data_IF_019543874015
#
_entry.id   IF_019543874015
#
_cell.length_a   1.000
_cell.length_b   1.000
_cell.length_c   1.000
_cell.angle_alpha   90.00
_cell.angle_beta   90.00
_cell.angle_gamma   90.00
#
_symmetry.space_group_name_H-M   'P 1'
#
loop_
_entity.id
_entity.type
_entity.pdbx_description
1 polymer ?
#
# COMPACT_ATOMS: atom_id res chain seq x y z
N UNK A 1 -15.49 -17.36 18.05
CA UNK A 1 -14.41 -17.34 17.24
C UNK A 1 -14.78 -16.34 16.27
N UNK A 2 -15.89 -15.67 16.18
CA UNK A 2 -16.31 -14.99 14.65
C UNK A 2 -15.35 -13.27 14.30
N UNK A 3 -15.20 -13.32 15.69
CA UNK A 3 -14.29 -11.79 15.97
C UNK A 3 -12.39 -12.15 15.43
N UNK A 4 -12.08 -12.77 15.27
CA UNK A 4 -10.42 -13.36 15.07
C UNK A 4 -11.09 -13.56 13.28
N UNK A 5 -11.58 -13.74 12.47
CA UNK A 5 -11.58 -14.01 11.05
C UNK A 5 -11.67 -12.58 9.97
N UNK A 6 -12.96 -11.43 11.12
CA UNK A 6 -13.11 -10.20 10.90
C UNK A 6 -11.64 -9.42 10.46
N UNK A 7 -10.62 -9.44 11.03
CA UNK A 7 -9.41 -8.74 11.17
C UNK A 7 -8.85 -9.09 10.25
N UNK A 8 -8.67 -10.08 9.52
CA UNK A 8 -7.85 -10.86 8.37
C UNK A 8 -8.80 -10.49 7.44
N UNK A 9 -10.20 -10.51 6.88
CA UNK A 9 -10.44 -10.27 6.03
C UNK A 9 -10.48 -8.67 5.70
N UNK A 10 -10.87 -7.70 6.82
CA UNK A 10 -10.75 -6.58 6.57
C UNK A 10 -8.89 -5.79 6.37
N UNK A 11 -8.22 -6.51 6.63
CA UNK A 11 -6.59 -6.01 6.30
C UNK A 11 -6.91 -6.23 4.73
N UNK A 12 -7.54 -7.23 4.14
CA UNK A 12 -7.45 -7.48 2.47
C UNK A 12 -8.12 -5.95 2.04
N UNK A 13 -8.75 -5.28 2.35
CA UNK A 13 -9.44 -4.28 2.01
C UNK A 13 -8.48 -2.59 2.38
N UNK A 14 -7.54 -2.70 3.26
CA UNK A 14 -6.72 -1.93 3.32
C UNK A 14 -5.66 -1.65 2.09
N UNK A 15 -5.63 -0.64 1.78
CA UNK A 15 -4.46 0.23 1.04
C UNK A 15 -3.39 -0.62 1.68
N UNK A 16 -2.01 -0.69 0.33
CA UNK A 16 -0.40 -0.59 0.97
C UNK A 16 -0.62 1.21 1.57
N UNK A 17 0.37 1.69 1.90
CA UNK A 17 1.10 2.73 2.64
C UNK A 17 2.46 2.87 2.78
N UNK A 18 3.18 3.80 2.28
CA UNK A 18 4.55 3.81 2.24
C UNK A 18 4.94 4.59 3.57
N UNK A 19 5.89 3.85 4.52
CA UNK A 19 5.78 4.36 5.58
C UNK A 19 7.50 4.47 6.03
N UNK A 20 8.23 5.18 6.64
CA UNK A 20 9.10 5.28 7.30
C UNK A 20 9.39 4.96 8.90
N UNK A 21 10.39 4.04 9.32
CA UNK A 21 10.90 4.09 10.32
C UNK A 21 12.23 4.37 10.93
N UNK A 22 12.63 5.15 11.28
CA UNK A 22 13.80 6.21 11.07
C UNK A 22 14.13 6.38 9.56
N UNK A 23 15.33 5.51 9.07
CA UNK A 23 15.99 5.95 7.83
C UNK A 23 15.64 4.38 7.27
N UNK A 24 14.81 3.59 7.79
CA UNK A 24 14.27 2.63 7.03
C UNK A 24 13.08 2.91 6.34
N UNK A 25 12.57 2.59 4.85
CA UNK A 25 11.22 2.78 4.20
C UNK A 25 10.91 1.38 3.62
N UNK A 26 9.28 0.93 3.99
CA UNK A 26 8.74 0.04 4.24
C UNK A 26 7.51 0.43 3.18
N UNK A 27 6.71 -0.60 2.96
CA UNK A 27 5.39 -0.86 2.51
C UNK A 27 4.75 -1.56 3.75
N UNK A 28 3.30 -0.72 4.77
CA UNK A 28 2.91 -1.40 5.36
C UNK A 28 1.20 -1.21 5.23
N UNK A 29 -0.28 -1.87 5.61
CA UNK A 29 -1.06 -1.68 5.84
C UNK A 29 -1.54 -2.40 7.22
N UNK A 30 -2.74 -1.48 7.85
CA UNK A 30 -2.81 -2.10 9.03
C UNK A 30 -4.42 -2.15 9.28
N UNK A 31 -4.92 -2.73 10.13
CA UNK A 31 -6.25 -2.87 10.81
C UNK A 31 -6.25 -2.97 12.19
N UNK A 32 -7.26 -1.70 13.05
CA UNK A 32 -7.96 -1.30 14.33
C UNK A 32 -9.17 -1.91 13.92
N UNK A 33 -9.05 -2.84 15.23
CA UNK A 33 -10.77 -3.06 16.30
C UNK A 33 -11.05 -2.90 17.41
N UNK A 34 -12.32 -3.11 17.69
CA UNK A 34 -12.19 -2.57 19.45
C UNK A 34 -11.63 -4.48 19.62
N UNK A 35 -11.50 -5.31 19.24
CA UNK A 35 -10.79 -6.61 19.62
C UNK A 35 -9.24 -6.86 19.27
N UNK A 36 -8.78 -5.91 18.81
CA UNK A 36 -7.63 -5.66 18.46
C UNK A 36 -7.09 -5.60 17.38
N UNK A 37 -5.84 -5.60 16.50
CA UNK A 37 -5.56 -4.96 15.51
C UNK A 37 -4.46 -6.35 14.57
N UNK A 38 -4.45 -6.08 13.50
CA UNK A 38 -3.28 -6.52 12.37
C UNK A 38 -2.44 -5.67 11.31
N UNK A 39 -1.62 -5.95 11.51
CA UNK A 39 -0.18 -5.42 10.59
C UNK A 39 0.28 -6.05 9.77
N UNK A 40 1.09 -5.94 8.49
CA UNK A 40 1.81 -6.38 7.54
C UNK A 40 2.20 -5.24 7.03
N UNK A 41 3.89 -5.83 7.16
CA UNK A 41 4.63 -5.16 6.06
C UNK A 41 5.71 -5.71 5.80
N UNK A 42 6.23 -4.80 4.78
CA UNK A 42 7.27 -4.97 4.21
C UNK A 42 8.51 -4.14 3.27
N UNK A 43 9.13 -4.76 3.56
CA UNK A 43 10.66 -4.33 2.72
C UNK A 43 10.82 -4.75 1.37
N UNK A 44 9.80 -5.32 0.45
CA UNK A 44 9.99 -5.66 -0.67
C UNK A 44 10.88 -6.92 -0.79
N UNK A 45 11.51 -7.10 -0.08
CA UNK A 45 12.59 -7.94 0.17
C UNK A 45 12.02 -9.33 1.22
N UNK A 46 11.21 -9.05 2.51
CA UNK A 46 10.81 -9.43 3.30
C UNK A 46 9.27 -9.15 3.55
N UNK A 47 8.54 -9.89 4.39
CA UNK A 47 7.00 -10.28 4.57
C UNK A 47 6.76 -9.86 5.79
N UNK A 48 6.53 -8.73 6.52
CA UNK A 48 6.59 -9.36 8.37
C UNK A 48 4.83 -9.47 8.51
N UNK A 49 4.25 -9.94 9.70
CA UNK A 49 3.10 -9.97 10.09
C UNK A 49 2.82 -9.43 11.23
N UNK A 50 1.94 -9.30 11.96
CA UNK A 50 1.08 -9.35 13.56
C UNK A 50 0.67 -9.22 13.26
N UNK A 51 -0.48 -10.01 14.49
CA UNK A 51 -1.70 -10.04 15.36
C UNK A 51 -1.54 -9.77 16.35
N UNK A 52 -2.74 -9.21 17.18
CA UNK A 52 -2.55 -8.51 18.54
C UNK A 52 -3.88 -8.40 18.96
N UNK A 53 -4.41 -9.26 19.73
CA UNK A 53 -5.82 -9.52 20.51
C UNK A 53 -5.90 -8.46 22.16
N UNK A 54 -6.95 -8.71 22.32
CA UNK A 54 -7.10 -7.49 23.85
C UNK A 54 -6.16 -8.60 24.55
N UNK A 55 -6.02 -9.68 24.62
CA UNK A 55 -5.13 -10.16 25.77
C UNK A 55 -3.02 -9.77 25.74
N UNK A 56 -2.81 -10.15 23.86
CA UNK A 56 -1.52 -9.47 23.95
C UNK A 56 -1.69 -7.93 24.13
N UNK A 57 -2.35 -7.29 23.66
CA UNK A 57 -2.34 -5.65 24.00
C UNK A 57 -2.32 -4.88 25.33
N UNK A 58 -3.15 -6.05 26.50
CA UNK A 58 -3.20 -5.82 28.00
C UNK A 58 -1.87 -5.98 28.85
N UNK A 59 -0.98 -7.20 28.14
CA UNK A 59 -0.20 -7.88 28.56
C UNK A 59 1.09 -7.16 28.51
N UNK A 60 1.26 -6.41 27.24
CA UNK A 60 2.42 -5.90 26.60
C UNK A 60 2.36 -4.17 26.82
N UNK A 61 0.80 -3.60 27.06
CA UNK A 61 0.74 -2.40 27.63
C UNK A 61 0.97 -2.33 28.71
N UNK A 62 1.18 -2.91 29.93
CA UNK A 62 1.49 -3.64 31.63
C UNK A 62 2.99 -3.36 31.56
N UNK A 63 3.94 -4.01 30.66
CA UNK A 63 4.90 -4.63 30.47
C UNK A 63 6.02 -3.33 30.20
N UNK A 64 5.26 -2.79 29.30
CA UNK A 64 6.04 -0.99 28.53
C UNK A 64 5.61 -0.02 29.29
N UNK A 65 4.59 0.26 29.35
CA UNK A 65 3.86 1.31 30.59
C UNK A 65 3.71 1.48 31.72
N UNK A 66 4.30 0.91 32.45
CA UNK A 66 3.86 0.94 34.05
C UNK A 66 3.52 1.35 34.72
N UNK A 67 3.34 3.42 34.51
CA UNK A 67 3.05 4.38 35.02
C UNK A 67 1.57 4.60 34.43
N UNK A 68 0.97 4.25 33.62
CA UNK A 68 -0.06 3.95 32.45
C UNK A 68 -1.32 3.08 33.08
N UNK A 69 -2.25 3.45 34.18
CA UNK A 69 -3.69 2.08 33.92
C UNK A 69 -4.12 3.37 32.98
N UNK A 70 -4.72 2.19 32.11
CA UNK A 70 -5.71 2.27 30.94
C UNK A 70 -6.31 1.16 30.37
N UNK A 71 -7.77 1.39 29.90
CA UNK A 71 -8.38 -0.07 29.25
C UNK A 71 -7.58 -0.26 28.14
N UNK A 72 -7.91 -1.36 27.68
CA UNK A 72 -7.33 -2.14 26.27
C UNK A 72 -7.92 -1.40 25.23
N UNK A 73 -9.16 -0.96 25.15
CA UNK A 73 -9.58 -0.16 24.01
C UNK A 73 -8.95 0.95 24.10
N UNK A 74 -8.85 1.75 25.02
CA UNK A 74 -8.28 3.32 25.13
C UNK A 74 -6.51 2.84 24.17
N UNK A 75 -6.02 2.49 24.73
CA UNK A 75 -4.61 1.48 23.85
C UNK A 75 -4.92 1.16 22.61
N UNK A 76 -5.98 0.60 22.34
CA UNK A 76 -6.08 0.59 21.15
C UNK A 76 -6.31 1.42 20.06
N UNK A 77 -7.12 2.33 20.51
CA UNK A 77 -7.76 3.88 19.87
C UNK A 77 -6.29 4.45 20.10
N UNK A 78 -5.14 4.29 20.90
CA UNK A 78 -4.08 5.16 20.57
C UNK A 78 -3.16 4.89 19.19
N UNK A 79 -3.18 3.68 19.44
CA UNK A 79 -2.34 2.86 18.31
C UNK A 79 -3.05 3.18 17.09
N UNK A 80 -4.10 2.79 16.94
CA UNK A 80 -4.98 3.68 15.93
C UNK A 80 -4.60 5.10 15.05
N UNK A 81 -4.65 6.00 16.37
CA UNK A 81 -4.73 7.71 16.13
C UNK A 81 -2.70 7.85 15.80
N UNK A 82 -1.75 7.01 16.10
CA UNK A 82 -0.45 6.95 15.81
C UNK A 82 -0.41 6.20 14.09
N UNK A 83 -0.72 5.27 14.25
CA UNK A 83 -0.33 4.67 12.82
C UNK A 83 -1.68 4.85 11.36
N UNK A 84 -2.72 5.37 11.99
CA UNK A 84 -3.64 5.79 10.35
C UNK A 84 -2.90 6.85 10.27
N UNK A 85 -2.74 7.91 10.43
CA UNK A 85 -1.91 9.48 10.19
C UNK A 85 -1.03 9.00 9.37
N UNK A 86 0.06 7.84 10.19
CA UNK A 86 1.28 7.50 9.21
C UNK A 86 1.02 6.68 8.12
N UNK A 87 -0.16 5.82 8.22
CA UNK A 87 -0.14 5.32 6.71
C UNK A 87 -1.06 5.56 5.51
N UNK A 88 -1.39 7.22 5.83
CA UNK A 88 -1.99 8.27 5.11
C UNK A 88 -0.96 8.69 4.62
N UNK A 89 0.09 8.64 5.04
CA UNK A 89 1.31 9.47 4.69
C UNK A 89 1.66 10.87 4.94
N UNK A 90 0.51 10.95 6.63
CA UNK A 90 1.20 12.48 7.26
C UNK A 90 2.45 11.98 8.29
N UNK A 91 3.20 12.97 8.35
CA UNK A 91 3.84 12.93 8.90
C UNK A 91 3.42 13.92 10.13
N UNK A 92 3.64 13.43 11.69
CA UNK A 92 4.09 13.95 12.65
C UNK A 92 5.11 14.02 13.60
N UNK A 93 5.67 15.01 13.77
CA UNK A 93 7.08 15.29 14.53
C UNK A 93 6.65 14.94 15.78
N UNK A 94 5.32 15.01 16.24
CA UNK A 94 5.24 14.69 17.90
C UNK A 94 5.58 12.56 18.41
N UNK A 95 5.67 12.38 16.83
CA UNK A 95 5.78 10.87 17.34
C UNK A 95 7.24 10.09 16.67
N UNK A 96 7.87 9.67 17.52
CA UNK A 96 8.80 9.05 17.48
C UNK A 96 8.92 7.40 17.09
N UNK A 97 8.66 6.85 15.39
CA UNK A 97 9.33 5.86 15.20
C UNK A 97 10.69 5.50 15.22
N UNK A 98 10.93 3.71 15.50
CA UNK A 98 12.00 3.41 14.85
C UNK A 98 11.85 1.71 14.71
N UNK A 99 12.78 1.04 14.12
CA UNK A 99 12.47 0.08 14.00
C UNK A 99 13.88 -1.17 14.11
N UNK A 100 14.16 -2.37 14.16
CA UNK A 100 14.99 -3.04 14.83
C UNK A 100 14.43 -4.27 14.06
N UNK A 101 15.23 -4.56 12.65
CA UNK A 101 14.87 -5.90 11.96
C UNK A 101 16.29 -7.02 12.27
N UNK A 102 16.24 -7.75 12.61
CA UNK A 102 16.11 -9.32 12.62
C UNK A 102 16.60 -10.60 11.48
N UNK A 103 16.82 -11.52 11.52
CA UNK A 103 16.78 -12.34 10.71
C UNK A 103 15.34 -12.87 10.59
N UNK A 104 14.65 -13.00 11.74
CA UNK A 104 13.40 -13.72 12.24
C UNK A 104 12.53 -13.04 12.68
N UNK A 105 13.10 -11.59 12.56
CA UNK A 105 11.43 -10.77 12.92
C UNK A 105 11.85 -9.34 12.64
N UNK A 106 10.61 -8.37 12.67
CA UNK A 106 11.16 -6.88 12.74
C UNK A 106 10.47 -6.44 14.20
N UNK A 107 10.87 -5.55 14.83
CA UNK A 107 10.30 -5.39 15.59
C UNK A 107 9.82 -3.62 15.35
N UNK A 108 8.95 -3.23 15.44
CA UNK A 108 8.60 -1.90 15.42
C UNK A 108 8.56 -0.95 16.56
N UNK A 109 9.01 -0.17 17.41
CA UNK A 109 9.20 0.79 18.30
C UNK A 109 8.33 2.16 18.19
N UNK A 110 7.56 2.44 18.93
CA UNK A 110 6.79 3.52 19.02
C UNK A 110 6.88 4.42 20.01
N UNK A 111 7.33 5.42 20.23
CA UNK A 111 7.53 6.44 21.38
C UNK A 111 6.85 7.78 21.10
N UNK A 112 5.90 7.97 21.68
CA UNK A 112 5.16 9.21 21.78
C UNK A 112 4.27 9.29 23.10
N UNK A 113 4.30 10.83 23.54
CA UNK A 113 3.40 11.21 24.96
C UNK A 113 1.68 11.49 24.68
N UNK A 114 1.23 10.92 25.81
CA UNK A 114 -0.23 10.93 26.28
C UNK A 114 -0.25 11.67 27.42
N UNK A 115 -0.90 12.73 27.40
CA UNK A 115 -1.21 13.79 28.03
C UNK A 115 -0.06 14.26 28.99
N UNK A 116 1.08 14.41 28.95
CA UNK A 116 2.41 14.54 29.66
C UNK A 116 3.12 13.45 30.20
N UNK A 117 2.71 12.35 29.98
CA UNK A 117 2.89 11.32 30.32
C UNK A 117 3.94 10.39 28.77
N UNK A 118 5.08 9.95 28.84
CA UNK A 118 5.29 8.66 27.79
C UNK A 118 4.64 7.47 27.86
N UNK A 119 4.45 7.47 26.40
CA UNK A 119 4.14 6.27 26.09
C UNK A 119 4.84 5.38 25.01
N UNK A 120 4.66 3.98 25.23
CA UNK A 120 5.72 3.35 24.68
C UNK A 120 4.50 2.03 23.88
N UNK A 121 5.23 1.79 22.37
CA UNK A 121 4.40 0.38 22.14
C UNK A 121 5.69 -0.01 21.08
N UNK A 122 5.77 -1.83 21.29
CA UNK A 122 6.57 -2.62 20.06
C UNK A 122 5.50 -3.28 19.36
N UNK A 123 5.33 -3.00 18.18
CA UNK A 123 4.88 -4.20 17.75
C UNK A 123 5.95 -5.12 17.15
N UNK A 124 5.46 -6.35 17.30
CA UNK A 124 6.24 -7.51 17.66
C UNK A 124 5.88 -8.45 16.05
N UNK A 125 6.86 -8.30 14.94
CA UNK A 125 6.37 -8.93 13.43
C UNK A 125 6.93 -9.99 13.11
N UNK A 126 6.95 -11.37 12.97
CA UNK A 126 7.26 -12.15 12.48
C UNK A 126 7.50 -12.25 11.36
N UNK A 127 8.25 -12.84 10.81
CA UNK A 127 8.13 -13.74 8.97
C UNK A 127 6.86 -13.82 8.87
N UNK A 128 6.33 -13.25 7.80
CA UNK A 128 5.09 -14.16 7.08
C UNK A 128 4.95 -15.20 6.83
N UNK A 129 3.37 -15.95 6.97
CA UNK A 129 3.48 -17.08 6.78
C UNK A 129 3.36 -16.89 4.98
N UNK A 130 3.26 -17.99 4.22
CA UNK A 130 3.93 -17.75 2.62
C UNK A 130 1.94 -17.46 2.16
N UNK A 131 0.91 -18.13 3.20
CA UNK A 131 -0.24 -17.74 2.55
C UNK A 131 -0.47 -16.59 2.91
N UNK A 132 -0.54 -15.62 4.14
CA UNK A 132 -0.53 -14.18 4.10
C UNK A 132 0.84 -13.56 2.88
N UNK A 133 1.57 -14.02 2.20
CA UNK A 133 2.42 -13.31 1.32
C UNK A 133 1.43 -13.65 -0.07
N UNK A 134 0.73 -14.32 -0.51
CA UNK A 134 0.18 -14.94 -1.56
C UNK A 134 -1.13 -14.12 -1.30
N UNK A 135 -2.28 -14.05 -0.35
CA UNK A 135 -3.13 -13.38 -0.07
C UNK A 135 -3.08 -11.97 -0.60
N UNK A 136 -2.05 -11.45 0.22
CA UNK A 136 -2.01 -10.07 -0.01
C UNK A 136 -0.97 -9.11 -0.96
N UNK A 137 -0.07 -10.09 -1.47
CA UNK A 137 0.63 -9.32 -1.91
C UNK A 137 0.83 -10.80 -4.09
N UNK A 138 0.79 -11.61 -3.77
CA UNK A 138 0.94 -12.27 -5.08
C UNK A 138 -0.60 -12.16 -6.38
N UNK A 139 -1.54 -13.24 -5.50
CA UNK A 139 -2.90 -13.22 -5.63
C UNK A 139 -3.43 -11.29 -6.42
N UNK A 140 -3.04 -10.25 -5.19
CA UNK A 140 -3.51 -9.41 -5.86
C UNK A 140 -2.68 -8.68 -7.25
N UNK A 141 -1.68 -8.72 -6.83
CA UNK A 141 -0.69 -7.90 -8.08
C UNK A 141 -0.52 -8.93 -9.66
N UNK A 142 -1.41 -10.09 -9.60
CA UNK A 142 -1.35 -10.73 -10.84
C UNK A 142 -2.70 -10.36 -11.10
N UNK A 143 -3.45 -10.00 -10.40
CA UNK A 143 -5.32 -10.18 -10.63
C UNK A 143 -4.98 -8.57 -11.50
N UNK A 144 -4.50 -7.43 -10.99
CA UNK A 144 -3.76 -5.84 -11.41
C UNK A 144 -3.52 -5.86 -12.71
N UNK A 145 -2.42 -6.66 -12.59
CA UNK A 145 -1.51 -6.76 -13.61
C UNK A 145 -2.54 -7.42 -15.41
N UNK A 146 -3.20 -8.60 -14.62
CA UNK A 146 -4.51 -8.86 -15.93
C UNK A 146 -5.37 -7.39 -16.44
N UNK A 147 -5.63 -7.05 -15.28
CA UNK A 147 -6.73 -6.30 -15.41
C UNK A 147 -6.30 -5.15 -16.38
N UNK A 148 -5.27 -4.22 -15.78
CA UNK A 148 -4.30 -3.46 -16.42
C UNK A 148 -3.80 -4.29 -17.94
N UNK A 149 -3.72 -5.30 -18.30
CA UNK A 149 -3.60 -5.25 -19.18
C UNK A 149 -4.83 -5.61 -20.39
N UNK A 150 -5.94 -5.67 -20.07
CA UNK A 150 -7.32 -6.03 -20.49
C UNK A 150 -7.41 -4.29 -20.93
N UNK A 151 -7.31 -3.61 -19.79
CA UNK A 151 -7.29 -1.70 -20.30
C UNK A 151 -7.03 -1.56 -21.22
N UNK A 152 -5.36 -2.15 -21.81
CA UNK A 152 -4.41 -1.64 -22.75
C UNK A 152 -5.01 -2.10 -23.45
N UNK A 153 -5.77 -2.98 -23.84
CA UNK A 153 -6.33 -4.01 -25.11
C UNK A 153 -7.34 -3.18 -25.81
N UNK A 154 -8.34 -2.66 -24.49
CA UNK A 154 -9.46 -1.75 -24.55
C UNK A 154 -9.10 -0.37 -25.62
N UNK A 155 -8.66 0.01 -25.10
CA UNK A 155 -7.61 1.76 -25.51
C UNK A 155 -7.07 0.99 -26.41
N UNK A 156 -6.13 0.69 -26.73
CA UNK A 156 -5.92 0.05 -28.25
C UNK A 156 -7.31 -0.20 -29.54
N UNK A 157 -8.10 -1.24 -29.24
CA UNK A 157 -9.23 -0.74 -29.99
C UNK A 157 -10.02 0.27 -30.74
N UNK A 158 -10.05 0.66 -29.25
CA UNK A 158 -10.86 1.66 -29.44
C UNK A 158 -10.05 3.26 -30.13
N UNK A 159 -8.61 3.12 -30.00
CA UNK A 159 -7.69 4.25 -30.67
C UNK A 159 -7.98 3.36 -32.39
N UNK A 160 -7.94 2.50 -32.54
CA UNK A 160 -7.89 1.65 -34.25
C UNK A 160 -9.15 1.89 -34.74
N UNK A 161 -10.28 1.94 -33.87
CA UNK A 161 -12.15 2.46 -34.47
C UNK A 161 -11.70 4.11 -34.55
N UNK A 162 -11.19 4.90 -33.79
CA UNK A 162 -11.56 6.16 -33.55
C UNK A 162 -10.50 6.39 -35.10
N UNK A 163 -9.36 6.01 -35.37
CA UNK A 163 -8.56 5.88 -36.68
C UNK A 163 -9.46 5.68 -37.92
N UNK A 164 -10.26 5.13 -37.75
CA UNK A 164 -11.17 4.79 -39.10
C UNK A 164 -11.97 5.36 -39.24
N UNK A 165 -12.72 5.85 -38.19
CA UNK A 165 -13.77 6.77 -38.53
C UNK A 165 -13.32 8.23 -38.70
N UNK A 166 -12.13 8.86 -38.13
CA UNK A 166 -11.07 9.88 -38.76
C UNK A 166 -10.80 9.36 -40.16
N UNK A 167 -10.44 8.28 -40.84
CA UNK A 167 -9.87 8.56 -42.49
C UNK A 167 -11.43 8.35 -42.84
N UNK A 168 -12.53 7.63 -42.44
CA UNK A 168 -13.96 7.93 -43.05
C UNK A 168 -14.36 9.60 -43.29
N UNK A 169 -13.70 10.30 -42.44
CA UNK A 169 -14.77 11.74 -42.17
C UNK A 169 -13.93 12.23 -43.52
N UNK A 170 -11.93 12.14 -43.58
CA UNK A 170 -11.53 12.64 -44.60
C UNK A 170 -11.53 12.26 -45.98
N UNK A 171 -12.23 10.83 -46.43
CA UNK A 171 -12.89 10.26 -47.55
C UNK A 171 -14.19 11.24 -47.68
N UNK A 172 -14.89 11.47 -47.07
CA UNK A 172 -16.03 11.94 -47.10
C UNK A 172 -16.00 13.46 -47.31
N UNK A 173 -14.63 14.26 -47.56
CA UNK A 173 -14.00 15.24 -47.89
C UNK A 173 -14.70 16.24 -46.61
N UNK A 174 -14.57 16.02 -45.48
CA UNK A 174 -15.20 16.82 -44.31
C UNK A 174 -13.59 17.68 -44.20
N UNK A 175 -13.67 19.01 -44.38
CA UNK A 175 -12.36 19.75 -43.98
C UNK A 175 -11.94 20.25 -42.70
N UNK A 176 -11.06 19.83 -42.02
CA UNK A 176 -11.08 20.81 -40.84
C UNK A 176 -11.10 22.15 -40.72
N UNK A 177 -11.35 23.16 -39.89
CA UNK A 177 -11.98 24.40 -39.91
C UNK A 177 -10.83 25.03 -38.45
N UNK A 178 -9.77 24.35 -38.18
CA UNK A 178 -8.64 24.86 -37.35
C UNK A 178 -7.61 24.00 -37.70
N UNK A 179 -6.37 24.59 -38.19
CA UNK A 179 -5.34 24.08 -38.25
C UNK A 179 -4.67 23.57 -36.85
N UNK A 180 -5.25 22.89 -36.32
CA UNK A 180 -4.79 21.92 -35.30
C UNK A 180 -4.10 20.23 -35.87
N UNK A 181 -3.10 20.01 -35.30
CA UNK A 181 -2.24 19.26 -35.69
C UNK A 181 -2.63 17.90 -35.57
N UNK A 182 -2.47 17.34 -37.10
CA UNK A 182 -3.31 16.28 -37.80
C UNK A 182 -2.85 15.03 -36.70
N UNK A 183 -3.91 14.32 -35.83
CA UNK A 183 -3.42 13.00 -35.20
C UNK A 183 -2.69 11.76 -35.83
N UNK A 184 -1.56 11.37 -35.47
CA UNK A 184 -1.07 9.96 -36.52
C UNK A 184 -1.51 8.94 -35.89
N UNK A 185 -1.77 8.59 -36.84
CA UNK A 185 -2.55 7.23 -37.28
C UNK A 185 -1.97 6.16 -36.13
N UNK A 186 -2.61 5.66 -35.40
CA UNK A 186 -2.18 4.44 -35.00
C UNK A 186 -1.45 3.17 -35.15
N UNK A 187 -0.76 2.99 -35.60
CA UNK A 187 -0.31 1.31 -36.21
C UNK A 187 -0.53 0.57 -35.11
N UNK A 188 -1.33 -0.23 -35.38
CA UNK A 188 -1.69 -1.21 -34.00
C UNK A 188 -0.72 -2.21 -33.77
N UNK A 189 0.34 -2.28 -33.75
CA UNK A 189 1.68 -3.25 -32.89
C UNK A 189 0.77 -2.83 -31.33
N UNK A 190 0.70 -3.61 -30.63
CA UNK A 190 0.58 -2.87 -29.10
C UNK A 190 1.67 -2.40 -28.87
N UNK A 191 1.83 -1.11 -28.25
CA UNK A 191 3.13 -0.33 -28.04
C UNK A 191 3.92 -0.74 -27.21
N UNK A 192 4.27 -2.11 -27.02
CA UNK A 192 5.22 -2.52 -26.23
C UNK A 192 6.38 -2.26 -26.80
N UNK A 193 6.34 -2.06 -28.41
CA UNK A 193 7.80 -2.28 -29.07
C UNK A 193 8.10 -0.40 -29.41
N UNK A 194 7.36 0.19 -28.78
CA UNK A 194 7.59 1.64 -28.95
C UNK A 194 7.45 2.65 -27.50
N UNK A 195 7.74 1.79 -26.40
CA UNK A 195 8.01 1.94 -25.16
C UNK A 195 9.35 1.95 -24.93
N UNK A 196 10.72 3.09 -25.43
CA UNK A 196 11.52 2.56 -25.22
C UNK A 196 11.95 1.76 -24.02
N UNK A 197 13.05 1.04 -24.32
CA UNK A 197 13.08 0.13 -22.71
C UNK A 197 13.53 1.02 -21.75
N UNK A 198 13.93 2.56 -21.55
CA UNK A 198 14.49 3.51 -20.84
C UNK A 198 12.98 4.04 -19.87
N UNK A 199 11.91 4.02 -20.80
CA UNK A 199 10.57 4.14 -20.22
C UNK A 199 10.44 2.70 -19.26
N UNK A 200 10.72 1.47 -18.94
CA UNK A 200 10.16 0.25 -18.68
C UNK A 200 11.12 0.59 -17.48
N UNK A 201 12.20 0.78 -17.69
CA UNK A 201 13.26 0.91 -16.52
C UNK A 201 13.08 1.77 -15.58
N UNK A 202 12.51 3.08 -16.08
CA UNK A 202 12.49 4.13 -15.09
C UNK A 202 10.88 3.78 -14.42
N UNK A 203 10.02 3.31 -14.86
CA UNK A 203 9.11 2.80 -14.23
C UNK A 203 8.90 1.59 -13.23
N UNK A 204 10.07 0.45 -13.52
CA UNK A 204 10.55 -0.56 -12.81
C UNK A 204 11.11 -0.33 -11.69
N UNK A 205 12.39 0.73 -11.84
CA UNK A 205 12.93 0.82 -10.65
C UNK A 205 12.07 2.02 -9.90
N UNK A 206 10.85 2.59 -10.21
CA UNK A 206 9.69 3.42 -9.10
C UNK A 206 9.30 2.53 -8.30
N UNK A 207 9.12 1.37 -8.49
CA UNK A 207 8.61 0.11 -7.60
C UNK A 207 9.99 0.19 -5.92
N UNK A 208 11.00 0.27 -6.26
CA UNK A 208 12.08 -0.42 -5.56
C UNK A 208 12.35 0.83 -4.51
N UNK A 209 11.30 1.50 -4.03
CA UNK A 209 11.13 2.50 -2.97
C UNK A 209 9.80 2.17 -2.22
N UNK A 210 9.04 1.44 -2.84
CA UNK A 210 7.47 0.95 -2.86
C UNK A 210 6.62 2.33 -2.41
N UNK A 211 7.10 3.37 -2.85
CA UNK A 211 5.86 4.87 -3.09
C UNK A 211 5.14 5.01 -3.87
N UNK A 212 5.82 4.26 -5.32
CA UNK A 212 4.66 4.08 -6.65
C UNK A 212 3.53 3.80 -6.44
N UNK A 213 3.68 2.50 -5.59
CA UNK A 213 2.60 1.61 -5.77
C UNK A 213 1.97 2.05 -4.16
N UNK A 214 2.35 2.92 -3.16
CA UNK A 214 1.42 3.32 -2.31
C UNK A 214 0.85 4.18 -2.70
N UNK A 215 0.40 4.98 -4.03
CA UNK A 215 0.24 6.23 -4.58
C UNK A 215 -1.62 5.50 -4.25
N UNK A 216 -2.44 6.36 -3.85
CA UNK A 216 -3.74 6.80 -3.82
C UNK A 216 -3.76 7.23 -5.08
N UNK A 217 -5.05 6.51 -5.79
CA UNK A 217 -6.06 6.70 -7.20
C UNK A 217 -6.50 8.21 -7.14
#
# INVERSE_FOLDING_TARGET
MEGSEDLDSSLLTQPWASVCFGESTFIAKACFRETGYVLLISDLSSVWYERADTDVIGKRSKELNKRLTAHVSSFLNRLSNLMCPLLEGRESDANSFSCQQTPSKLTIHVKSELSGLPFYWDFHCPAAAVEMISRHLVRPLIRMSLALQYQLQELASLLVQKDVEIEDYRESGAALSRESAPAVRCRGRPGIHKHPAASLHGRGQAGGEGSAEAAPL
#
